data_IF_829097831452
#
_entry.id   IF_829097831452
#
_cell.length_a   1.000
_cell.length_b   1.000
_cell.length_c   1.000
_cell.angle_alpha   90.00
_cell.angle_beta   90.00
_cell.angle_gamma   90.00
#
_symmetry.space_group_name_H-M   'P 1'
#
loop_
_entity.id
_entity.type
_entity.pdbx_description
1 polymer ?
#
# COMPACT_ATOMS: atom_id res chain seq x y z
N UNK A 1 2.45 1.74 -0.39
CA UNK A 1 3.69 3.26 0.09
C UNK A 1 4.78 3.59 -0.77
N UNK A 2 6.13 2.62 -1.25
CA UNK A 2 7.23 3.00 -1.72
C UNK A 2 6.95 3.80 -2.94
N UNK A 3 6.24 3.75 -3.59
CA UNK A 3 6.00 4.32 -4.89
C UNK A 3 5.81 5.98 -4.57
N UNK A 4 4.35 5.88 -4.12
CA UNK A 4 3.66 7.22 -3.37
C UNK A 4 4.98 7.64 -2.52
N UNK A 5 5.96 7.34 -1.80
CA UNK A 5 6.61 8.01 -0.99
C UNK A 5 8.08 8.58 -1.84
N UNK A 6 8.37 7.73 -3.14
CA UNK A 6 9.18 8.36 -4.08
C UNK A 6 8.94 9.79 -4.51
N UNK A 7 7.18 9.33 -4.97
CA UNK A 7 6.59 10.51 -5.72
C UNK A 7 6.38 11.73 -5.29
N UNK A 8 6.19 11.59 -3.54
CA UNK A 8 6.63 12.63 -2.80
C UNK A 8 7.79 13.47 -2.65
N UNK A 9 9.05 12.72 -3.40
CA UNK A 9 9.98 13.16 -2.97
C UNK A 9 11.10 12.55 -1.72
N UNK A 10 10.54 11.66 -1.36
CA UNK A 10 10.99 10.98 -0.09
C UNK A 10 10.56 12.04 0.93
N UNK A 11 9.43 12.85 1.27
CA UNK A 11 8.86 13.55 2.36
C UNK A 11 7.64 12.93 2.86
N UNK A 12 7.49 13.14 3.92
CA UNK A 12 6.19 12.88 4.75
C UNK A 12 5.26 14.20 4.10
N UNK A 13 4.58 14.27 3.37
CA UNK A 13 3.73 15.74 2.90
C UNK A 13 2.32 15.30 3.30
N UNK A 14 1.21 15.92 3.30
CA UNK A 14 0.07 16.17 3.84
C UNK A 14 -1.09 15.61 2.44
N UNK A 15 -0.23 15.73 1.52
CA UNK A 15 -0.75 14.32 0.27
C UNK A 15 -0.76 13.54 0.09
N UNK A 16 0.40 12.93 0.89
CA UNK A 16 0.95 11.42 0.98
C UNK A 16 0.46 10.96 2.27
N UNK A 17 0.11 11.62 3.12
CA UNK A 17 -0.42 11.53 4.55
C UNK A 17 -2.28 10.75 4.26
N UNK A 18 -2.57 11.54 3.43
CA UNK A 18 -4.12 11.62 3.04
C UNK A 18 -4.46 10.40 1.75
N UNK A 19 -3.72 10.12 1.29
CA UNK A 19 -3.38 9.20 -0.06
C UNK A 19 -3.78 7.31 0.69
N UNK A 20 -4.51 6.89 -0.23
CA UNK A 20 -4.24 5.35 0.12
C UNK A 20 -3.73 4.69 -0.83
N UNK A 21 -2.58 4.06 0.21
CA UNK A 21 -1.57 3.74 -0.89
C UNK A 21 -1.54 2.33 -1.22
N UNK A 22 -2.11 1.60 -0.77
CA UNK A 22 -2.38 0.10 -0.82
C UNK A 22 -3.66 -0.09 -1.42
N UNK A 23 -5.01 0.95 -1.30
CA UNK A 23 -6.31 0.61 -1.80
C UNK A 23 -6.91 -0.24 -0.88
N UNK A 24 -6.73 -0.26 0.56
CA UNK A 24 -7.76 -1.37 1.27
C UNK A 24 -8.93 -0.08 2.15
N UNK A 25 -8.66 1.41 1.42
CA UNK A 25 -9.92 2.11 2.01
C UNK A 25 -9.32 2.82 3.19
N UNK A 26 -7.91 2.72 4.06
CA UNK A 26 -7.51 3.61 5.08
C UNK A 26 -6.44 5.06 4.66
N UNK A 27 -6.35 5.77 5.27
CA UNK A 27 -5.17 6.62 4.73
C UNK A 27 -3.57 6.20 5.59
N UNK A 28 -2.71 6.31 4.40
CA UNK A 28 -1.62 6.26 4.63
C UNK A 28 -1.50 7.02 6.40
N UNK A 29 -1.78 8.23 6.43
CA UNK A 29 -2.20 9.08 8.14
C UNK A 29 -2.78 7.70 8.89
N UNK A 30 -3.78 7.72 8.43
CA UNK A 30 -4.96 6.59 9.68
C UNK A 30 -4.09 5.65 10.60
N UNK A 31 -3.66 4.92 9.14
CA UNK A 31 -2.29 3.31 9.90
C UNK A 31 -1.33 3.52 10.07
N UNK A 32 -0.91 4.90 9.89
CA UNK A 32 0.74 5.35 10.67
C UNK A 32 0.44 5.99 11.95
N UNK A 33 -1.15 6.43 12.50
CA UNK A 33 -1.12 6.72 13.57
C UNK A 33 -1.15 8.56 13.68
N UNK A 34 -1.29 8.77 12.42
CA UNK A 34 -1.81 10.21 12.06
C UNK A 34 -2.78 10.68 11.19
N UNK A 35 -4.07 10.01 11.49
CA UNK A 35 -5.27 10.43 11.06
C UNK A 35 -5.97 11.69 10.75
N UNK A 36 -5.22 12.70 11.23
CA UNK A 36 -5.61 13.71 11.43
C UNK A 36 -4.38 14.45 10.08
N UNK A 37 -3.09 14.05 9.79
CA UNK A 37 -1.96 14.38 8.70
C UNK A 37 -1.59 15.97 9.47
N UNK A 38 -1.26 15.77 10.64
CA UNK A 38 -0.55 16.79 11.14
C UNK A 38 0.72 16.24 12.24
N UNK A 39 0.97 15.36 11.89
CA UNK A 39 2.83 14.52 12.14
C UNK A 39 3.75 15.47 11.55
N UNK A 40 4.86 16.01 12.36
CA UNK A 40 6.10 16.22 11.64
C UNK A 40 7.04 15.33 12.69
N UNK A 41 8.30 15.78 11.16
CA UNK A 41 9.56 15.10 12.00
C UNK A 41 10.08 15.03 13.54
N UNK A 42 10.22 14.07 14.42
CA UNK A 42 10.59 13.71 15.73
C UNK A 42 9.06 14.39 16.69
N UNK A 43 7.83 14.50 15.92
CA UNK A 43 6.48 14.60 16.98
C UNK A 43 5.98 13.01 17.71
N UNK A 44 5.38 13.56 18.05
CA UNK A 44 4.45 12.01 18.78
C UNK A 44 3.16 11.96 17.59
N UNK A 45 3.00 11.18 16.91
CA UNK A 45 1.68 10.73 16.49
C UNK A 45 0.19 10.85 17.32
N UNK A 46 -0.56 11.52 16.58
CA UNK A 46 -1.96 12.07 17.00
C UNK A 46 -2.75 10.88 17.62
N UNK A 47 -2.61 9.70 16.64
CA UNK A 47 -3.45 8.56 17.06
C UNK A 47 -2.29 7.24 17.26
N UNK A 48 -3.44 6.04 17.32
CA UNK A 48 -2.63 4.99 17.04
C UNK A 48 -2.74 4.61 16.26
N UNK A 49 -1.63 3.60 15.70
CA UNK A 49 -1.22 2.68 14.31
C UNK A 49 -2.53 2.00 14.30
N UNK A 50 -2.65 1.77 13.23
CA UNK A 50 -4.00 1.06 12.72
C UNK A 50 -3.53 -0.16 11.94
N UNK A 51 -2.25 -0.12 11.21
CA UNK A 51 -2.02 -0.55 9.95
C UNK A 51 -0.87 -0.44 9.06
N UNK A 52 -0.21 -0.85 7.72
CA UNK A 52 0.82 -0.57 7.09
C UNK A 52 0.60 -0.29 5.92
N UNK A 53 0.35 1.12 5.46
CA UNK A 53 0.38 1.85 3.94
C UNK A 53 0.65 1.53 2.80
N UNK A 54 1.40 0.11 2.95
CA UNK A 54 1.93 -0.89 1.63
C UNK A 54 1.56 -2.78 1.38
N UNK A 55 0.69 -3.03 2.89
CA UNK A 55 0.78 -4.46 3.03
C UNK A 55 -1.40 -4.71 2.10
N UNK A 56 -1.19 -4.07 1.37
CA UNK A 56 -2.59 -5.10 0.79
C UNK A 56 -2.57 -5.20 -0.74
N UNK A 57 -2.42 -6.76 -0.53
CA UNK A 57 -2.55 -7.48 -2.06
C UNK A 57 -3.67 -7.38 -2.10
N UNK A 58 -4.16 -6.67 -3.42
CA UNK A 58 -5.37 -6.64 -4.26
C UNK A 58 -5.58 -8.39 -4.58
N UNK A 59 -7.03 -8.49 -3.82
CA UNK A 59 -7.64 -9.87 -4.37
C UNK A 59 -8.82 -9.60 -4.73
N UNK A 60 -8.09 -9.38 -6.72
CA UNK A 60 -8.67 -9.20 -7.39
C UNK A 60 -9.64 -10.51 -8.10
N UNK A 61 -10.95 -10.82 -7.63
CA UNK A 61 -11.95 -11.55 -8.07
C UNK A 61 -12.32 -10.57 -9.62
N UNK A 62 -11.51 -10.65 -10.53
CA UNK A 62 -11.77 -10.53 -12.24
C UNK A 62 -10.39 -10.43 -12.68
N UNK A 63 -10.76 -11.60 -13.79
CA UNK A 63 -10.47 -12.10 -14.98
C UNK A 63 -9.12 -11.11 -15.45
N UNK A 64 -8.36 -11.82 -15.09
CA UNK A 64 -6.43 -11.89 -15.54
C UNK A 64 -6.49 -12.82 -17.01
N UNK A 65 -7.00 -12.11 -17.86
CA UNK A 65 -6.36 -12.81 -19.44
C UNK A 65 -5.30 -13.08 -19.34
N UNK A 66 -4.40 -14.04 -18.84
CA UNK A 66 -3.00 -14.06 -19.46
C UNK A 66 -2.77 -14.69 -20.52
N UNK A 67 -2.70 -13.43 -21.58
CA UNK A 67 -2.25 -14.06 -23.46
C UNK A 67 -0.68 -14.58 -23.35
N UNK A 68 -0.33 -15.90 -23.21
CA UNK A 68 0.14 -17.01 -23.92
C UNK A 68 0.49 -18.28 -23.55
N UNK A 69 0.05 -19.17 -24.25
CA UNK A 69 0.60 -20.27 -24.56
C UNK A 69 0.97 -21.51 -23.20
N UNK A 70 0.19 -22.24 -23.52
CA UNK A 70 -0.82 -23.81 -22.82
C UNK A 70 0.56 -23.54 -21.34
N UNK A 71 -0.81 -24.05 -20.24
CA UNK A 71 -0.36 -25.05 -19.07
C UNK A 71 -1.74 -25.41 -18.38
N UNK A 72 -2.15 -26.52 -18.42
CA UNK A 72 -3.39 -26.38 -17.55
C UNK A 72 -2.62 -26.82 -16.29
N UNK A 73 -3.29 -25.72 -15.34
CA UNK A 73 -2.98 -25.98 -13.55
C UNK A 73 -3.69 -25.02 -12.68
N UNK A 74 -4.90 -25.00 -12.17
CA UNK A 74 -5.61 -24.74 -11.29
C UNK A 74 -4.48 -24.87 -10.33
N UNK A 75 -4.25 -24.04 -9.87
CA UNK A 75 -3.49 -23.63 -8.82
C UNK A 75 -4.31 -22.62 -7.66
N UNK A 76 -5.05 -23.29 -6.29
CA UNK A 76 -5.16 -21.94 -5.88
C UNK A 76 -4.08 -21.55 -4.70
N UNK A 77 -4.43 -20.14 -4.59
CA UNK A 77 -3.27 -19.43 -3.46
C UNK A 77 -2.05 -19.28 -3.74
N UNK A 78 -1.76 -18.46 -4.92
CA UNK A 78 -0.42 -17.21 -5.19
C UNK A 78 -1.38 -16.00 -4.99
N UNK A 79 -0.73 -15.84 -3.59
CA UNK A 79 -0.96 -14.07 -3.05
C UNK A 79 0.06 -13.15 -4.11
N UNK A 80 0.01 -12.44 -5.00
CA UNK A 80 0.62 -12.08 -5.66
C UNK A 80 0.56 -10.39 -4.87
N UNK A 81 1.44 -10.68 -3.77
CA UNK A 81 1.53 -9.37 -3.09
C UNK A 81 2.82 -8.87 -4.19
N UNK A 82 2.06 -7.66 -4.45
CA UNK A 82 3.56 -6.69 -5.28
C UNK A 82 4.74 -6.58 -3.90
N UNK A 83 5.27 -7.80 -3.46
CA UNK A 83 6.56 -7.57 -2.48
C UNK A 83 7.38 -7.17 -4.06
N UNK A 84 8.08 -6.01 -4.24
CA UNK A 84 8.99 -5.75 -5.17
C UNK A 84 9.85 -5.87 -4.15
N UNK A 85 10.23 -7.09 -4.47
CA UNK A 85 11.66 -7.74 -4.07
C UNK A 85 12.89 -6.98 -4.93
N UNK A 86 13.84 -5.80 -4.40
CA UNK A 86 14.66 -5.66 -5.31
C UNK A 86 15.36 -5.92 -4.34
N UNK A 87 16.64 -6.55 -4.53
CA UNK A 87 17.96 -6.99 -3.94
C UNK A 87 18.57 -5.54 -2.87
#
# INVERSE_FOLDING_TARGET
MLQAFAAAGHAWTRDLCMADSDADGKTNGAELGDPTCVWVKGGVPTGVASGHPGNHCIYLLSTFTHSSTLFIGVYPFYKVCIVDIIL
#
